data_IF_715729361055
#
_entry.id   IF_715729361055
#
_cell.length_a   1.000
_cell.length_b   1.000
_cell.length_c   1.000
_cell.angle_alpha   90.00
_cell.angle_beta   90.00
_cell.angle_gamma   90.00
#
_symmetry.space_group_name_H-M   'P 1'
#
loop_
_entity.id
_entity.type
_entity.pdbx_description
1 polymer ?
#
# COMPACT_ATOMS: atom_id res chain seq x y z
N UNK A 1 -0.02 -10.22 -0.14
CA UNK A 1 -1.43 -10.50 0.57
C UNK A 1 -1.75 -11.72 0.70
N UNK A 2 -1.28 -13.12 -0.06
CA UNK A 2 -1.73 -14.08 0.08
C UNK A 2 -0.75 -14.58 1.09
N UNK A 3 0.76 -14.24 1.22
CA UNK A 3 1.40 -14.74 2.19
C UNK A 3 1.38 -14.26 3.64
N UNK A 4 0.46 -13.42 4.05
CA UNK A 4 0.85 -12.51 5.09
C UNK A 4 -0.61 -13.22 5.33
N UNK A 5 -1.41 -13.72 4.87
CA UNK A 5 -2.98 -14.49 5.18
C UNK A 5 -2.56 -15.75 5.27
N UNK A 6 -1.76 -16.44 4.86
CA UNK A 6 -0.75 -17.71 5.26
C UNK A 6 -0.67 -17.58 6.81
N UNK A 7 1.13 -16.77 6.85
CA UNK A 7 1.43 -16.34 8.06
C UNK A 7 0.05 -16.49 9.39
N UNK A 8 -0.79 -15.39 9.12
CA UNK A 8 -2.21 -15.36 10.31
C UNK A 8 -2.59 -16.48 10.45
N UNK A 9 -2.85 -17.46 9.24
CA UNK A 9 -3.57 -19.01 9.79
C UNK A 9 -2.51 -19.55 10.59
N UNK A 10 -1.29 -19.57 10.14
CA UNK A 10 -0.05 -20.11 11.56
C UNK A 10 -0.52 -19.19 12.69
N UNK A 11 -1.12 -18.56 13.05
CA UNK A 11 -1.02 -17.66 14.22
C UNK A 11 0.07 -16.57 14.52
N UNK A 12 0.86 -16.07 13.83
CA UNK A 12 1.42 -15.55 13.56
C UNK A 12 0.88 -13.98 14.08
N UNK A 13 1.95 -14.04 15.49
CA UNK A 13 1.30 -12.45 15.92
C UNK A 13 2.11 -11.31 15.71
N UNK A 14 3.47 -11.79 15.23
CA UNK A 14 4.23 -10.72 14.77
C UNK A 14 4.81 -11.09 13.08
N UNK A 15 4.74 -9.94 12.23
CA UNK A 15 4.72 -10.33 10.62
C UNK A 15 6.55 -9.27 10.61
N UNK A 16 7.55 -9.82 9.91
CA UNK A 16 8.45 -8.83 9.67
C UNK A 16 8.36 -9.22 7.81
N UNK A 17 7.86 -7.88 7.77
CA UNK A 17 8.25 -7.98 5.85
C UNK A 17 9.41 -6.75 5.28
N UNK A 18 9.74 -7.79 3.98
CA UNK A 18 10.85 -6.83 3.44
C UNK A 18 10.22 -6.33 2.36
N UNK A 19 9.76 -5.03 1.87
CA UNK A 19 8.78 -4.59 0.78
C UNK A 19 10.01 -3.88 -0.16
N UNK A 20 11.37 -4.44 -0.19
CA UNK A 20 12.29 -4.23 -1.29
C UNK A 20 12.45 -4.81 -2.48
N UNK A 21 12.58 -4.07 -3.76
CA UNK A 21 12.35 -5.06 -5.46
C UNK A 21 11.53 -4.63 -5.70
N UNK A 22 10.31 -4.41 -5.40
CA UNK A 22 8.92 -4.16 -5.84
C UNK A 22 8.86 -4.00 -7.68
N UNK A 23 8.25 -4.33 -8.25
CA UNK A 23 7.76 -4.17 -9.73
C UNK A 23 6.23 -3.32 -9.61
N UNK A 24 5.52 -3.45 -8.28
CA UNK A 24 4.45 -2.69 -8.50
C UNK A 24 4.15 -1.22 -8.15
N UNK A 25 3.03 -0.79 -8.66
CA UNK A 25 2.89 0.83 -8.10
C UNK A 25 1.60 0.52 -8.32
N UNK A 26 0.80 -0.15 -8.08
CA UNK A 26 -0.82 0.10 -7.62
C UNK A 26 -1.02 0.11 -5.84
N UNK A 27 -0.25 0.60 -5.52
CA UNK A 27 -0.58 1.64 -3.96
C UNK A 27 -0.99 0.25 -3.12
N UNK A 28 -0.06 -1.08 -3.10
CA UNK A 28 -0.60 -2.27 -2.28
C UNK A 28 -1.68 -2.69 -2.03
N UNK A 29 -3.09 -2.18 -3.45
CA UNK A 29 -3.78 -2.47 -3.36
C UNK A 29 -4.52 -4.08 -4.03
N UNK A 30 -3.29 -4.75 -4.53
CA UNK A 30 -3.55 -6.54 -4.88
C UNK A 30 -3.25 -7.21 -3.16
N UNK A 31 -2.24 -6.71 -2.39
CA UNK A 31 -1.74 -6.97 -1.25
C UNK A 31 -3.15 -7.07 -0.26
N UNK A 32 -4.14 -6.07 -0.44
CA UNK A 32 -5.21 -5.73 0.32
C UNK A 32 -6.69 -6.38 0.14
N UNK A 33 -6.27 -6.52 -1.25
CA UNK A 33 -7.35 -7.29 -2.09
C UNK A 33 -7.44 -9.14 -1.49
N UNK A 34 -6.02 -9.32 -1.63
CA UNK A 34 -6.38 -10.87 -1.24
C UNK A 34 -6.55 -10.90 0.39
N UNK A 35 -6.40 -9.83 1.10
CA UNK A 35 -6.64 -9.58 2.49
C UNK A 35 -8.22 -9.25 2.65
N UNK A 36 -8.89 -9.12 2.44
CA UNK A 36 -10.60 -9.05 1.81
C UNK A 36 -11.31 -7.75 1.41
N UNK A 37 -10.07 -6.75 1.24
CA UNK A 37 -10.77 -5.46 1.14
C UNK A 37 -11.06 -5.56 -0.87
N UNK A 38 -12.11 -5.04 -1.05
CA UNK A 38 -12.95 -4.78 -2.08
C UNK A 38 -12.84 -3.09 -2.52
N UNK A 39 -12.09 -2.61 -4.15
CA UNK A 39 -12.35 -1.71 -4.64
C UNK A 39 -13.47 -1.80 -5.65
N UNK A 40 -14.48 -0.84 -5.44
CA UNK A 40 -15.41 -0.87 -6.05
C UNK A 40 -15.41 0.95 -7.20
N UNK A 41 -16.13 0.85 -8.33
CA UNK A 41 -16.46 1.83 -9.55
C UNK A 41 -17.33 2.73 -9.10
N UNK A 42 -18.14 3.54 -9.71
CA UNK A 42 -19.21 4.66 -9.60
C UNK A 42 -20.61 3.75 -9.45
N UNK A 43 -20.08 2.62 -10.63
CA UNK A 43 -21.82 2.16 -10.23
C UNK A 43 -21.72 1.06 -9.71
N UNK A 44 -20.53 0.54 -8.40
CA UNK A 44 -20.32 -0.48 -7.73
C UNK A 44 -19.76 -1.84 -7.97
N UNK A 45 -18.94 -1.96 -9.46
CA UNK A 45 -18.91 -2.55 -10.29
C UNK A 45 -17.20 -3.23 -9.48
N UNK A 46 -17.17 -4.44 -9.09
CA UNK A 46 -15.23 -4.64 -8.79
C UNK A 46 -14.42 -4.56 -9.85
N UNK A 47 -13.29 -3.27 -8.92
CA UNK A 47 -12.30 -3.07 -10.18
C UNK A 47 -11.11 -4.44 -10.01
N UNK A 48 -10.60 -4.26 -10.94
CA UNK A 48 -9.41 -5.18 -11.14
C UNK A 48 -8.25 -4.13 -11.21
N UNK A 49 -8.05 -4.29 -10.06
CA UNK A 49 -6.99 -3.36 -9.33
C UNK A 49 -5.65 -3.47 -10.01
N UNK A 50 -5.07 -2.77 -10.77
CA UNK A 50 -3.52 -1.93 -11.02
C UNK A 50 -3.27 -0.18 -10.98
N UNK A 51 -2.18 0.17 -10.99
CA UNK A 51 -1.97 1.81 -10.88
C UNK A 51 -2.91 2.05 -12.34
N UNK A 52 -3.35 2.20 -12.92
CA UNK A 52 -4.21 3.09 -13.65
C UNK A 52 -5.72 3.34 -12.81
N UNK A 53 -6.48 1.75 -12.30
CA UNK A 53 -7.44 1.80 -12.24
C UNK A 53 -7.91 2.45 -10.37
N UNK A 54 -6.41 2.66 -10.04
CA UNK A 54 -6.41 3.47 -8.81
C UNK A 54 -7.50 5.07 -8.64
N UNK A 55 -7.58 5.94 -10.02
CA UNK A 55 -7.96 6.85 -10.17
C UNK A 55 -9.94 6.70 -10.58
N UNK A 56 -9.68 5.46 -10.60
CA UNK A 56 -11.50 4.92 -11.01
C UNK A 56 -12.38 4.42 -9.38
N UNK A 57 -11.34 4.05 -8.16
CA UNK A 57 -12.02 4.48 -7.14
C UNK A 57 -12.90 4.98 -6.49
N UNK A 58 -14.29 4.51 -6.36
CA UNK A 58 -15.43 5.07 -5.96
C UNK A 58 -14.94 4.72 -4.15
N UNK A 59 -15.49 3.56 -4.20
CA UNK A 59 -15.14 2.91 -2.58
C UNK A 59 -14.38 1.96 -2.20
N UNK A 60 -13.96 2.13 -1.08
CA UNK A 60 -12.86 0.86 -0.29
C UNK A 60 -13.78 0.04 0.63
N UNK A 61 -14.20 -0.96 0.29
CA UNK A 61 -14.95 -1.89 1.13
C UNK A 61 -13.99 -2.89 2.29
N UNK A 62 -14.23 -2.22 3.54
CA UNK A 62 -13.26 -3.15 4.59
C UNK A 62 -13.70 -4.04 4.99
N UNK A 63 -15.50 -4.23 5.25
CA UNK A 63 -16.41 -5.14 6.26
C UNK A 63 -15.52 -6.34 6.00
N UNK A 64 -14.51 -7.05 4.75
CA UNK A 64 -14.58 -8.40 4.77
C UNK A 64 -12.85 -8.21 5.47
N UNK A 65 -12.16 -6.98 5.38
CA UNK A 65 -11.26 -6.94 5.54
C UNK A 65 -10.24 -8.05 6.93
N UNK A 66 -9.69 -8.77 7.11
CA UNK A 66 -9.15 -10.22 7.67
C UNK A 66 -8.56 -9.19 9.46
N UNK A 67 -10.08 -9.05 9.85
CA UNK A 67 -9.46 -8.82 11.47
C UNK A 67 -8.31 -9.23 13.06
N UNK A 68 -8.02 -10.38 12.02
CA UNK A 68 -6.83 -10.65 12.51
C UNK A 68 -5.16 -9.62 12.50
N UNK A 69 -5.61 -8.34 11.65
CA UNK A 69 -4.90 -7.78 11.32
C UNK A 69 -4.28 -6.42 11.99
N UNK A 70 -5.61 -6.54 12.79
CA UNK A 70 -5.79 -5.24 13.84
C UNK A 70 -4.35 -6.05 15.01
N UNK A 71 -4.50 -7.31 15.63
CA UNK A 71 -3.61 -7.67 16.44
C UNK A 71 -2.39 -8.02 16.36
N UNK A 72 -1.84 -7.75 14.58
CA UNK A 72 -0.37 -8.44 14.27
C UNK A 72 0.23 -7.22 14.34
N UNK A 73 1.48 -7.28 14.78
CA UNK A 73 2.37 -6.24 14.63
C UNK A 73 3.22 -6.45 13.29
N UNK A 74 3.10 -5.58 12.50
CA UNK A 74 4.23 -5.26 11.04
C UNK A 74 4.92 -4.53 11.30
N UNK A 75 6.17 -5.11 11.33
CA UNK A 75 7.64 -4.98 11.42
C UNK A 75 7.91 -4.79 10.21
N UNK A 76 8.02 -3.13 9.12
CA UNK A 76 8.77 -3.28 7.72
C UNK A 76 9.60 -3.19 7.48
N UNK A 77 10.73 -3.49 6.81
CA UNK A 77 11.64 -3.14 6.65
C UNK A 77 11.49 -2.29 5.28
N UNK A 78 12.13 -0.48 5.73
CA UNK A 78 12.07 0.34 4.70
C UNK A 78 13.19 1.22 4.42
N UNK A 79 13.90 1.26 4.02
CA UNK A 79 15.36 1.61 4.14
C UNK A 79 14.95 3.24 2.83
N UNK A 80 13.70 3.57 2.80
CA UNK A 80 13.73 4.53 1.98
C UNK A 80 12.56 5.59 2.88
N UNK A 81 12.70 6.73 2.36
CA UNK A 81 12.06 7.77 3.31
C UNK A 81 11.08 8.84 2.28
N UNK A 82 10.75 8.19 0.94
CA UNK A 82 10.05 8.67 -0.15
C UNK A 82 8.36 8.71 0.52
N UNK A 83 7.73 9.81 0.48
CA UNK A 83 6.25 9.78 0.56
C UNK A 83 5.81 9.21 -0.59
N UNK A 84 4.39 9.06 -0.36
CA UNK A 84 3.26 8.08 -1.31
C UNK A 84 3.22 8.98 -2.64
N UNK A 85 3.10 10.73 -2.28
CA UNK A 85 2.85 11.02 -3.61
C UNK A 85 3.69 12.72 -3.47
N UNK A 86 3.90 13.12 -4.66
CA UNK A 86 4.09 14.38 -5.06
C UNK A 86 5.71 14.22 -6.15
N UNK A 87 6.34 14.82 -6.00
CA UNK A 87 7.87 14.64 -6.96
C UNK A 87 9.03 14.08 -6.33
N UNK A 88 9.01 13.84 -4.77
CA UNK A 88 9.82 12.70 -4.37
C UNK A 88 8.93 11.88 -3.97
N UNK A 89 7.53 11.60 -4.33
CA UNK A 89 6.89 10.28 -3.98
C UNK A 89 6.99 9.07 -4.93
N UNK A 90 6.12 8.28 -4.69
CA UNK A 90 6.62 6.55 -5.38
C UNK A 90 6.68 6.69 -6.91
N UNK A 91 5.81 7.39 -7.33
CA UNK A 91 5.38 7.27 -8.78
C UNK A 91 6.68 8.27 -9.41
N UNK A 92 7.33 8.73 -9.04
CA UNK A 92 7.93 10.09 -9.42
C UNK A 92 9.21 9.43 -9.42
N UNK A 93 9.72 8.90 -8.57
CA UNK A 93 11.30 8.14 -8.04
C UNK A 93 11.05 6.98 -8.54
N UNK A 94 9.89 6.04 -8.27
CA UNK A 94 10.47 4.48 -8.76
C UNK A 94 9.76 4.16 -9.99
N UNK A 95 8.53 4.72 -10.39
CA UNK A 95 7.77 4.28 -11.54
C UNK A 95 9.03 4.20 -13.06
N UNK A 96 9.95 5.28 -13.02
CA UNK A 96 10.76 4.94 -14.31
C UNK A 96 11.70 3.91 -14.33
N UNK A 97 12.00 3.27 -13.27
CA UNK A 97 12.72 1.93 -13.04
C UNK A 97 11.81 1.17 -13.18
N UNK A 98 10.83 0.65 -13.08
CA UNK A 98 9.48 -0.10 -12.89
C UNK A 98 8.63 -0.13 -14.95
N UNK A 99 9.32 0.91 -15.63
CA UNK A 99 8.58 1.07 -17.01
C UNK A 99 7.75 2.01 -17.45
N UNK A 100 7.38 2.92 -15.99
CA UNK A 100 6.83 4.03 -16.58
C UNK A 100 7.35 5.27 -17.01
N UNK A 101 6.88 5.81 -18.18
CA UNK A 101 7.43 6.81 -19.10
C UNK A 101 7.00 8.18 -18.53
N UNK A 102 7.83 9.26 -19.02
CA UNK A 102 7.00 10.30 -18.92
C UNK A 102 5.83 11.19 -18.68
N UNK A 103 5.29 10.35 -19.63
CA UNK A 103 3.69 10.44 -19.98
C UNK A 103 2.77 10.09 -19.29
N UNK A 104 3.10 8.75 -18.45
CA UNK A 104 2.67 7.90 -17.65
C UNK A 104 2.42 8.13 -15.85
N UNK A 105 3.91 9.08 -15.86
CA UNK A 105 4.45 9.12 -14.56
C UNK A 105 2.81 10.22 -13.29
N UNK A 106 2.49 11.25 -14.39
CA UNK A 106 1.83 12.52 -13.68
C UNK A 106 0.48 11.81 -13.77
N UNK A 107 0.09 10.84 -14.69
CA UNK A 107 -1.58 10.06 -14.34
C UNK A 107 -1.24 9.11 -13.07
N UNK A 108 -0.24 8.42 -13.06
CA UNK A 108 -0.26 7.64 -11.70
C UNK A 108 -0.24 8.31 -10.36
N UNK A 109 0.12 9.29 -11.11
CA UNK A 109 0.94 10.14 -9.29
C UNK A 109 -1.04 11.16 -8.91
N UNK A 110 -1.86 11.13 -9.87
CA UNK A 110 -3.10 11.71 -9.52
C UNK A 110 -3.72 10.63 -9.15
N UNK A 111 -3.55 9.09 -9.75
CA UNK A 111 -4.29 7.90 -9.58
C UNK A 111 -3.97 7.54 -7.96
N UNK A 112 -2.74 7.74 -7.83
CA UNK A 112 -2.23 7.19 -6.25
C UNK A 112 -2.56 8.58 -5.54
N UNK A 113 -2.83 9.53 -5.84
CA UNK A 113 -3.39 10.98 -4.63
C UNK A 113 -4.69 10.45 -4.56
N UNK A 114 -5.56 9.99 -6.06
CA UNK A 114 -6.99 9.90 -5.74
C UNK A 114 -7.26 8.52 -4.49
N UNK A 115 -6.37 7.51 -4.99
CA UNK A 115 -6.39 6.42 -3.97
C UNK A 115 -5.86 6.67 -2.75
N UNK A 116 -5.34 7.53 -2.11
CA UNK A 116 -4.71 7.96 -0.80
C UNK A 116 -5.74 9.36 -0.84
N UNK A 117 -6.53 9.58 -0.85
CA UNK A 117 -7.90 10.34 -0.36
C UNK A 117 -9.01 9.54 0.05
N UNK A 118 -8.94 8.09 -0.61
CA UNK A 118 -10.12 7.18 -0.50
C UNK A 118 -9.87 5.92 0.96
N UNK A 119 -8.37 5.99 0.96
CA UNK A 119 -7.99 5.85 2.19
C UNK A 119 -8.75 6.46 3.14
N UNK A 120 -7.60 7.42 3.52
CA UNK A 120 -8.47 9.07 4.25
C UNK A 120 -9.76 8.64 4.45
N UNK A 121 -10.87 8.69 3.58
CA UNK A 121 -12.81 8.95 3.83
C UNK A 121 -12.51 7.13 4.49
N UNK A 122 -12.19 6.09 3.92
CA UNK A 122 -12.41 4.89 5.01
C UNK A 122 -11.98 4.37 6.55
N UNK A 123 -10.52 5.06 6.58
CA UNK A 123 -9.55 5.16 7.71
C UNK A 123 -9.45 5.73 8.75
N UNK A 124 -9.68 7.07 7.80
CA UNK A 124 -9.36 8.41 9.01
C UNK A 124 -7.82 8.72 9.02
N UNK A 125 -7.19 7.81 8.55
CA UNK A 125 -5.83 8.18 9.18
C UNK A 125 -5.56 8.71 6.90
N UNK A 126 -4.31 9.84 7.27
CA UNK A 126 -3.44 10.75 6.14
C UNK A 126 -2.19 9.74 6.15
N UNK A 127 -1.83 9.36 5.17
CA UNK A 127 -0.76 8.41 4.94
C UNK A 127 0.90 9.06 4.60
N UNK A 128 0.20 10.11 3.35
CA UNK A 128 1.33 10.95 2.23
C UNK A 128 2.69 11.06 3.00
N UNK A 129 2.17 11.79 4.04
CA UNK A 129 3.31 12.51 4.93
C UNK A 129 4.33 11.87 5.50
N UNK A 130 3.78 10.56 5.95
CA UNK A 130 5.00 9.42 6.79
C UNK A 130 6.13 9.19 5.60
N UNK A 131 7.22 9.00 6.64
CA UNK A 131 8.30 8.88 5.35
C UNK A 131 8.39 7.14 5.59
N UNK A 132 8.67 6.65 4.50
CA UNK A 132 8.16 5.45 3.98
C UNK A 132 7.35 4.84 2.81
N UNK A 133 6.54 5.88 3.28
CA UNK A 133 5.11 5.52 2.99
C UNK A 133 4.73 5.59 1.19
N UNK A 134 5.58 5.73 0.41
CA UNK A 134 6.26 5.32 -0.86
C UNK A 134 7.23 4.19 -1.26
N UNK A 135 7.19 3.60 -0.49
CA UNK A 135 7.98 2.45 -0.57
C UNK A 135 7.33 1.43 -1.12
N UNK A 136 7.74 0.32 -1.96
CA UNK A 136 7.18 -0.31 -2.48
C UNK A 136 5.83 0.00 -3.56
N UNK A 137 5.87 1.18 -4.16
CA UNK A 137 4.76 1.38 -5.51
C UNK A 137 4.01 2.06 -4.44
N UNK A 138 4.09 2.66 -2.91
CA UNK A 138 2.73 2.99 -1.87
C UNK A 138 2.40 1.64 -1.41
N UNK A 139 2.59 0.64 -0.96
CA UNK A 139 2.56 -0.45 -0.37
C UNK A 139 3.14 0.16 1.26
N UNK A 140 3.73 0.67 1.60
CA UNK A 140 4.12 1.12 2.59
C UNK A 140 2.61 2.27 2.92
N UNK A 141 2.17 2.98 2.35
CA UNK A 141 1.49 3.63 2.63
C UNK A 141 -0.15 2.73 2.71
N UNK A 142 -0.55 1.53 2.54
CA UNK A 142 -1.39 0.84 2.44
C UNK A 142 -1.40 -0.07 3.85
N UNK A 143 0.21 -0.87 4.49
CA UNK A 143 0.13 -1.17 5.34
C UNK A 143 0.14 -0.42 6.83
N UNK A 144 0.52 1.07 6.78
CA UNK A 144 0.36 1.88 7.84
C UNK A 144 -0.94 2.82 7.92
N UNK A 145 -1.60 2.31 6.57
CA UNK A 145 -3.72 2.63 6.64
C UNK A 145 -4.14 1.58 7.68
N UNK A 146 -3.85 0.37 6.94
CA UNK A 146 -4.63 -0.91 7.16
C UNK A 146 -4.05 -1.95 8.21
N UNK A 147 -2.89 -1.63 8.65
CA UNK A 147 -2.31 -2.34 9.70
C UNK A 147 -1.53 -2.08 10.58
N UNK A 148 -1.59 -2.79 11.93
CA UNK A 148 -0.34 -1.75 12.95
C UNK A 148 0.55 -2.04 12.86
N UNK A 149 1.17 -1.37 12.01
CA UNK A 149 2.54 -1.21 11.22
C UNK A 149 3.78 -0.01 11.82
N UNK A 150 5.14 -0.52 11.95
CA UNK A 150 5.81 0.64 12.14
C UNK A 150 7.02 0.10 10.59
N UNK A 151 7.46 1.26 9.73
CA UNK A 151 8.48 1.38 9.10
C UNK A 151 9.66 1.37 9.80
N UNK A 152 10.93 0.49 9.79
CA UNK A 152 12.05 0.82 10.24
C UNK A 152 13.09 0.45 9.22
N UNK A 153 14.54 0.85 9.37
CA UNK A 153 15.40 0.31 9.04
C UNK A 153 15.94 -0.80 8.72
N UNK A 154 15.79 -1.67 7.48
CA UNK A 154 15.96 -3.20 7.26
C UNK A 154 16.77 -3.60 8.62
N UNK A 155 17.85 -2.91 8.82
CA UNK A 155 19.00 -3.19 9.17
C UNK A 155 18.49 -3.50 11.06
N UNK A 156 17.71 -2.72 11.08
CA UNK A 156 17.32 -2.74 13.22
C UNK A 156 16.51 -3.79 13.00
N UNK A 157 15.32 -4.04 12.26
CA UNK A 157 14.39 -5.16 11.95
C UNK A 157 14.69 -6.55 12.38
N UNK A 158 16.19 -6.34 12.01
CA UNK A 158 17.02 -7.51 11.91
C UNK A 158 17.83 -7.96 13.12
N UNK A 159 18.03 -6.80 13.78
CA UNK A 159 18.70 -6.61 15.22
C UNK A 159 17.62 -6.60 16.31
N UNK A 160 16.37 -6.04 16.05
CA UNK A 160 15.51 -6.18 17.00
C UNK A 160 14.33 -7.49 17.76
#
# INVERSE_FOLDING_TARGET
GELIKDALNHGAKTIILGIGGSATNDGGTGMLSALGVKFTDVNGDLLQMNGANLAHIAQIDITNLDSRLKEVTFKVACDVSNPLLGENGATYIYGPQKGADAKMIPKLDFAMSHYHDKIKMCTGKSVNQIPGSGAAGGMGAALLAFCETTLTKGIDVVFD
#
